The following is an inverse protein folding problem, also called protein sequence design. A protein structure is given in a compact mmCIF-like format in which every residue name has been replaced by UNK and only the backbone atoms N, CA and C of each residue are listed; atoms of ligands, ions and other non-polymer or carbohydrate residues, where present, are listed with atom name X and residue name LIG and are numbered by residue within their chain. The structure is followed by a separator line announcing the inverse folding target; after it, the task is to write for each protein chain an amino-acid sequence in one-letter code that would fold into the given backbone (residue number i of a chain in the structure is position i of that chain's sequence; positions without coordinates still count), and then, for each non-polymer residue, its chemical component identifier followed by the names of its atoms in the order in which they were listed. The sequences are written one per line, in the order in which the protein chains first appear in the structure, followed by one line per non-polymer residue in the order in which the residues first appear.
data_IF_661244526593
#
_entry.id   IF_661244526593
#
_cell.length_a   1.000
_cell.length_b   1.000
_cell.length_c   1.000
_cell.angle_alpha   90.00
_cell.angle_beta   90.00
_cell.angle_gamma   90.00
#
_symmetry.space_group_name_H-M   'P 1'
#
loop_
_entity.id
_entity.type
_entity.pdbx_description
1 polymer ?
#
# COMPACT_ATOMS: atom_id res chain seq x y z
N UNK A 1 41.91 53.35 -17.36
CA UNK A 1 42.77 52.00 -17.16
C UNK A 1 42.11 50.56 -16.92
N UNK A 2 42.16 49.84 -17.68
CA UNK A 2 41.87 48.47 -17.14
C UNK A 2 42.66 47.89 -16.13
N UNK A 3 42.57 47.33 -15.06
CA UNK A 3 43.78 46.93 -14.28
C UNK A 3 43.40 45.29 -14.79
N UNK A 4 44.38 44.59 -15.03
CA UNK A 4 44.23 43.18 -15.51
C UNK A 4 44.43 41.85 -14.16
N UNK A 5 43.98 41.26 -14.09
CA UNK A 5 43.55 40.31 -13.34
C UNK A 5 44.99 38.89 -13.24
N UNK A 6 45.20 38.82 -12.41
CA UNK A 6 46.30 37.70 -11.95
C UNK A 6 44.98 36.52 -11.36
N UNK A 7 45.45 35.61 -12.18
CA UNK A 7 44.46 34.24 -11.98
C UNK A 7 45.17 33.29 -10.50
N UNK A 8 44.41 33.67 -9.17
CA UNK A 8 44.99 32.78 -7.91
C UNK A 8 44.95 31.32 -8.53
N UNK A 9 46.00 30.80 -8.21
CA UNK A 9 46.31 29.21 -8.65
C UNK A 9 45.95 28.19 -7.66
N UNK A 10 44.97 27.72 -7.65
CA UNK A 10 44.48 26.91 -6.73
C UNK A 10 45.49 25.35 -6.62
N UNK A 11 46.50 25.24 -6.16
CA UNK A 11 47.46 24.23 -5.99
C UNK A 11 46.40 23.34 -4.93
N UNK A 12 45.80 22.39 -5.29
CA UNK A 12 45.43 21.84 -4.00
C UNK A 12 46.31 20.45 -3.99
N UNK A 13 47.01 20.58 -2.33
CA UNK A 13 47.95 19.67 -2.05
C UNK A 13 47.92 18.52 -2.72
N UNK A 14 48.52 17.49 -2.65
CA UNK A 14 48.44 16.04 -3.05
C UNK A 14 48.52 15.12 -1.97
N UNK A 15 48.43 15.61 -0.91
CA UNK A 15 48.03 15.30 0.46
C UNK A 15 46.79 15.76 0.62
N UNK A 16 45.40 16.57 0.24
CA UNK A 16 44.21 16.91 0.60
C UNK A 16 43.62 15.68 -0.81
N UNK A 17 44.39 16.11 -1.60
CA UNK A 17 43.49 14.67 -2.77
C UNK A 17 43.75 13.19 -2.18
N UNK A 18 44.50 13.21 -1.59
CA UNK A 18 44.77 11.79 -1.07
C UNK A 18 44.08 11.25 0.34
N UNK A 19 44.01 12.53 1.16
CA UNK A 19 42.58 12.32 1.86
C UNK A 19 40.99 12.22 1.24
N UNK A 20 41.19 12.98 0.52
CA UNK A 20 39.46 12.93 -0.16
C UNK A 20 39.55 11.54 -1.17
N UNK A 21 40.03 11.29 -1.67
CA UNK A 21 40.64 9.73 -2.13
C UNK A 21 40.42 8.81 -0.93
N UNK A 22 40.59 8.79 0.20
CA UNK A 22 40.82 7.71 1.50
C UNK A 22 39.30 7.90 1.54
N UNK A 23 38.56 9.46 2.11
CA UNK A 23 37.66 9.51 2.31
C UNK A 23 36.16 9.06 1.54
N UNK A 24 36.58 8.89 -0.07
CA UNK A 24 35.65 8.47 -1.00
C UNK A 24 36.03 6.77 -1.11
N UNK A 25 37.25 6.16 -0.95
CA UNK A 25 37.42 4.94 -0.71
C UNK A 25 36.82 4.56 0.83
N UNK A 26 36.76 5.20 2.08
CA UNK A 26 36.36 4.56 2.90
C UNK A 26 34.95 4.97 2.87
N UNK A 27 34.59 5.91 1.47
CA UNK A 27 32.61 5.69 1.32
C UNK A 27 32.12 4.84 0.33
N UNK A 28 33.12 4.33 -0.46
CA UNK A 28 32.82 3.50 -1.35
C UNK A 28 33.00 2.31 -0.81
N UNK A 29 33.56 1.93 0.57
CA UNK A 29 33.69 0.68 1.11
C UNK A 29 32.35 0.24 2.15
N UNK A 30 31.57 1.05 2.21
CA UNK A 30 30.41 1.09 3.18
C UNK A 30 29.51 -0.06 2.52
N UNK A 31 28.83 -0.91 3.56
CA UNK A 31 28.13 -2.10 2.98
C UNK A 31 26.58 -1.03 2.56
N UNK A 32 26.02 -1.26 1.50
CA UNK A 32 25.12 -0.76 1.36
C UNK A 32 24.18 -1.00 2.85
N UNK A 33 23.02 -0.44 3.22
CA UNK A 33 21.67 -0.38 4.43
C UNK A 33 21.43 -1.58 4.44
N UNK A 34 20.46 -2.17 3.26
CA UNK A 34 20.23 -2.93 2.89
C UNK A 34 20.65 -4.69 3.29
N UNK A 35 21.95 -4.51 2.83
CA UNK A 35 22.73 -5.13 2.99
C UNK A 35 23.26 -5.78 4.52
N UNK A 36 23.61 -4.47 5.20
CA UNK A 36 23.57 -4.42 6.75
C UNK A 36 22.68 -5.03 7.26
N UNK A 37 21.43 -4.37 7.34
CA UNK A 37 19.92 -4.97 7.78
C UNK A 37 20.43 -6.34 8.15
N UNK A 38 20.19 -7.25 6.48
CA UNK A 38 20.16 -8.82 6.39
C UNK A 38 21.57 -9.24 7.00
N UNK A 39 22.43 -8.62 7.22
CA UNK A 39 23.75 -9.39 7.71
C UNK A 39 23.35 -9.36 9.86
N UNK A 40 22.75 -8.12 10.41
CA UNK A 40 22.69 -7.76 10.95
C UNK A 40 21.38 -8.77 11.69
N UNK A 41 20.33 -9.34 10.52
CA UNK A 41 19.30 -10.28 11.02
C UNK A 41 20.06 -11.56 11.38
N UNK A 42 20.85 -11.64 10.17
CA UNK A 42 21.20 -13.30 10.31
C UNK A 42 22.10 -12.94 11.71
N UNK A 43 23.05 -12.42 12.11
CA UNK A 43 23.90 -12.24 13.63
C UNK A 43 22.94 -12.44 14.50
N UNK A 44 21.52 -11.83 14.64
CA UNK A 44 20.74 -11.38 15.76
C UNK A 44 20.01 -13.08 15.78
N UNK A 45 19.74 -13.86 14.48
CA UNK A 45 19.52 -15.00 14.44
C UNK A 45 20.34 -16.23 15.15
N UNK A 46 21.30 -16.22 14.71
CA UNK A 46 22.79 -16.91 15.33
C UNK A 46 22.82 -16.65 16.85
N UNK A 47 22.51 -15.55 17.22
CA UNK A 47 22.42 -15.15 18.91
C UNK A 47 21.14 -15.82 19.56
N UNK A 48 19.95 -16.09 18.63
CA UNK A 48 18.60 -16.65 19.42
C UNK A 48 18.53 -17.98 19.31
N UNK A 49 19.25 -19.02 18.55
CA UNK A 49 19.78 -20.22 18.56
C UNK A 49 20.82 -20.57 19.26
N UNK A 50 20.23 -21.53 20.55
CA UNK A 50 21.20 -21.87 21.40
C UNK A 50 22.56 -22.53 21.18
N UNK A 51 22.48 -23.64 19.93
CA UNK A 51 23.28 -24.36 19.04
C UNK A 51 24.37 -22.99 18.64
N UNK A 52 23.87 -22.20 17.77
CA UNK A 52 24.65 -21.37 17.06
C UNK A 52 25.46 -20.45 17.53
N UNK A 53 24.65 -19.71 18.93
CA UNK A 53 25.27 -18.93 19.65
C UNK A 53 26.76 -19.25 20.59
N UNK A 54 26.82 -20.54 20.78
CA UNK A 54 28.23 -20.65 21.19
C UNK A 54 29.60 -20.86 20.04
N UNK A 55 28.72 -20.49 18.45
CA UNK A 55 29.66 -20.56 17.76
C UNK A 55 30.26 -18.85 17.00
N UNK A 56 29.27 -18.04 17.80
CA UNK A 56 29.39 -16.35 17.60
C UNK A 56 31.10 -16.10 17.97
N UNK A 57 32.02 -15.97 16.87
CA UNK A 57 33.06 -14.71 17.10
C UNK A 57 32.65 -13.67 17.52
N UNK A 58 33.08 -12.91 18.91
CA UNK A 58 33.09 -11.89 19.43
C UNK A 58 33.15 -10.75 18.61
N UNK A 59 33.90 -10.70 17.83
CA UNK A 59 34.72 -9.65 16.98
C UNK A 59 33.08 -9.53 15.44
N UNK A 60 32.43 -10.32 15.11
CA UNK A 60 31.36 -10.08 14.05
C UNK A 60 30.50 -9.41 14.04
N UNK A 61 30.12 -8.61 15.05
CA UNK A 61 29.06 -7.50 15.41
C UNK A 61 29.91 -6.20 15.45
N UNK A 62 31.40 -5.82 16.13
CA UNK A 62 31.72 -4.76 16.28
C UNK A 62 32.25 -4.94 14.26
N UNK A 63 33.18 -5.73 13.52
CA UNK A 63 33.03 -5.88 12.19
C UNK A 63 31.86 -5.49 11.65
N UNK A 64 30.98 -5.55 11.79
CA UNK A 64 29.43 -5.38 10.96
C UNK A 64 28.90 -4.17 11.51
N UNK A 65 29.06 -3.38 12.23
CA UNK A 65 29.06 -2.23 12.62
C UNK A 65 29.96 -1.37 12.23
N UNK A 66 30.81 -1.64 11.88
CA UNK A 66 32.46 -1.38 11.61
C UNK A 66 32.16 -0.84 9.96
N UNK A 67 31.61 -1.64 9.20
CA UNK A 67 31.10 -2.06 8.11
C UNK A 67 29.87 -1.59 7.49
N UNK A 68 29.36 -1.26 8.15
CA UNK A 68 27.80 -0.85 8.27
C UNK A 68 28.17 1.25 8.79
N UNK A 69 29.45 1.45 9.05
CA UNK A 69 29.52 2.60 9.22
C UNK A 69 28.67 3.32 10.79
N UNK A 70 28.11 2.44 11.74
CA UNK A 70 27.87 2.56 12.53
C UNK A 70 28.80 2.63 13.99
N UNK A 71 28.35 3.54 14.82
CA UNK A 71 29.43 3.47 16.18
C UNK A 71 29.24 2.66 17.23
N UNK A 72 27.54 2.18 17.22
CA UNK A 72 27.17 1.26 18.23
C UNK A 72 25.84 0.70 17.13
N UNK A 73 25.59 -0.38 18.52
CA UNK A 73 24.26 -1.38 17.92
C UNK A 73 22.74 -0.42 18.03
N UNK A 74 22.63 0.29 19.14
CA UNK A 74 21.38 0.77 19.19
C UNK A 74 21.17 2.33 18.16
N UNK A 75 22.48 3.05 17.90
CA UNK A 75 22.66 3.48 16.50
C UNK A 75 22.48 2.95 15.19
N UNK A 76 22.41 1.79 15.06
CA UNK A 76 22.34 0.98 13.80
C UNK A 76 21.35 0.43 13.60
N UNK A 77 20.44 0.21 14.73
CA UNK A 77 19.01 -0.36 14.53
C UNK A 77 18.09 0.91 14.58
N UNK A 78 18.25 2.21 15.12
CA UNK A 78 17.71 3.30 14.65
C UNK A 78 17.66 4.16 13.87
N UNK A 79 18.95 3.74 13.00
CA UNK A 79 19.40 4.76 12.05
C UNK A 79 19.44 3.86 10.26
N UNK A 80 19.73 2.33 10.66
CA UNK A 80 20.10 2.10 9.17
C UNK A 80 18.84 2.03 8.54
N UNK A 81 18.67 2.54 7.14
CA UNK A 81 16.82 1.84 6.92
C UNK A 81 17.24 1.49 5.44
N UNK A 82 16.43 0.09 5.17
CA UNK A 82 16.26 -0.27 3.81
C UNK A 82 15.76 0.73 2.79
N UNK A 83 15.73 0.74 1.27
CA UNK A 83 15.36 1.45 0.05
C UNK A 83 13.79 1.66 0.18
N UNK A 84 13.16 1.86 1.42
CA UNK A 84 12.19 2.19 1.96
C UNK A 84 11.74 2.88 3.25
N UNK A 85 13.25 3.39 3.52
CA UNK A 85 13.15 3.89 4.71
C UNK A 85 12.96 3.36 5.96
N UNK A 86 12.53 1.53 5.94
CA UNK A 86 12.49 0.93 6.69
C UNK A 86 13.59 0.49 7.78
N UNK A 87 13.34 0.84 9.27
CA UNK A 87 14.68 0.31 9.85
C UNK A 87 14.42 -1.19 10.34
N UNK A 88 15.74 -1.69 10.88
CA UNK A 88 15.68 -2.98 11.28
C UNK A 88 14.19 -3.59 12.12
N UNK A 89 13.33 -3.08 12.93
CA UNK A 89 12.41 -2.67 13.88
C UNK A 89 10.69 -2.64 13.01
N UNK A 90 10.70 -2.08 12.18
CA UNK A 90 9.90 -1.87 11.10
C UNK A 90 9.86 -3.46 10.32
N UNK A 91 10.64 -3.87 9.88
CA UNK A 91 11.01 -4.78 9.05
C UNK A 91 10.37 -5.94 10.10
N UNK A 92 10.94 -6.23 11.03
CA UNK A 92 10.82 -7.45 11.82
C UNK A 92 9.10 -7.28 12.29
N UNK A 93 8.75 -6.20 12.53
CA UNK A 93 7.19 -6.35 12.87
C UNK A 93 6.35 -6.04 11.84
N UNK A 94 6.66 -6.29 10.17
CA UNK A 94 6.16 -6.25 9.21
C UNK A 94 6.17 -7.30 8.66
N UNK A 95 7.15 -8.37 9.37
CA UNK A 95 7.25 -10.05 8.77
C UNK A 95 6.51 -10.83 10.21
N UNK A 96 5.91 -9.77 10.71
CA UNK A 96 5.56 -10.77 12.14
C UNK A 96 6.41 -11.43 12.77
N UNK A 97 7.54 -11.30 12.85
CA UNK A 97 8.79 -11.79 13.14
C UNK A 97 8.94 -11.97 15.01
N UNK A 98 7.63 -11.84 15.96
CA UNK A 98 7.67 -11.05 17.15
C UNK A 98 9.04 -11.51 17.83
N UNK A 99 10.25 -12.44 17.98
CA UNK A 99 10.53 -12.99 18.67
C UNK A 99 11.87 -12.18 18.39
N UNK A 100 12.33 -11.60 16.91
CA UNK A 100 13.12 -10.83 16.56
C UNK A 100 12.80 -9.11 16.90
N UNK A 101 11.80 -9.17 17.11
CA UNK A 101 11.04 -7.30 17.21
C UNK A 101 11.23 -7.29 18.75
N UNK A 102 11.33 -8.23 19.48
CA UNK A 102 11.38 -8.10 21.05
C UNK A 102 13.00 -7.90 20.92
N UNK A 103 14.23 -8.54 20.15
CA UNK A 103 15.29 -8.93 20.63
C UNK A 103 15.63 -7.50 19.90
N UNK A 104 15.47 -7.12 18.94
CA UNK A 104 15.48 -5.39 18.66
C UNK A 104 15.54 -4.58 19.79
N UNK A 105 13.99 -4.31 20.11
CA UNK A 105 13.94 -3.65 21.39
C UNK A 105 14.78 -3.83 22.96
N UNK A 106 15.31 -5.27 22.73
CA UNK A 106 16.09 -5.05 24.17
C UNK A 106 17.56 -4.77 23.60
N UNK A 107 17.93 -4.70 22.28
CA UNK A 107 19.25 -3.94 21.96
C UNK A 107 18.99 -2.55 21.72
N UNK A 108 17.91 -1.82 22.34
CA UNK A 108 17.26 -0.41 22.05
C UNK A 108 17.14 -0.10 20.72
N UNK A 109 16.67 -0.80 19.93
CA UNK A 109 15.60 0.02 18.74
C UNK A 109 14.64 1.01 19.43
N UNK A 110 13.94 1.94 18.83
CA UNK A 110 13.16 3.00 19.23
C UNK A 110 12.19 2.62 18.27
N UNK A 111 10.98 2.65 18.70
CA UNK A 111 9.36 2.63 17.71
C UNK A 111 9.82 4.22 17.21
N UNK A 112 10.03 4.68 16.18
CA UNK A 112 10.04 5.21 15.11
C UNK A 112 8.22 5.55 14.62
N UNK A 113 8.18 6.60 13.73
CA UNK A 113 6.67 6.54 13.28
C UNK A 113 5.98 5.53 12.87
N UNK A 114 7.04 4.76 11.64
CA UNK A 114 6.49 3.74 11.04
C UNK A 114 6.46 2.41 12.09
N UNK A 115 7.33 2.42 12.64
CA UNK A 115 7.50 1.01 13.40
C UNK A 115 6.01 1.05 14.40
N UNK A 116 5.51 1.45 14.72
CA UNK A 116 4.59 2.33 15.50
C UNK A 116 3.09 2.23 15.02
N UNK A 117 3.02 2.16 13.40
CA UNK A 117 2.13 1.72 12.55
C UNK A 117 2.30 0.31 12.38
N UNK A 118 3.63 -0.39 12.13
CA UNK A 118 3.65 -1.63 11.85
C UNK A 118 2.99 -2.46 12.85
N UNK A 119 3.69 -1.87 14.27
CA UNK A 119 3.45 -2.36 16.15
C UNK A 119 1.75 -2.29 15.75
N UNK A 120 0.82 -1.72 15.49
CA UNK A 120 -0.13 -1.74 15.52
C UNK A 120 -1.50 -2.90 14.38
N UNK A 121 -0.55 -2.65 13.02
CA UNK A 121 -1.21 -3.42 12.49
C UNK A 121 -0.72 -4.77 12.65
N UNK A 122 0.61 -5.30 12.80
CA UNK A 122 1.03 -6.39 13.00
C UNK A 122 0.17 -7.06 14.37
N UNK A 123 -0.13 -6.71 15.49
CA UNK A 123 -0.34 -6.95 17.10
C UNK A 123 -1.38 -7.76 16.78
N UNK A 124 -2.17 -7.38 15.92
CA UNK A 124 -3.97 -8.09 15.38
C UNK A 124 -3.37 -9.18 14.07
N UNK A 125 -2.70 -9.22 14.08
CA UNK A 125 -2.64 -10.74 12.98
C UNK A 125 -2.45 -12.15 14.15
N UNK A 126 -2.64 -12.97 13.48
CA UNK A 126 -2.84 -14.33 14.48
C UNK A 126 -1.71 -14.58 15.37
N UNK A 127 -0.37 -14.59 14.51
CA UNK A 127 0.90 -14.68 14.91
C UNK A 127 0.74 -13.36 16.29
N UNK A 128 0.33 -12.59 16.14
CA UNK A 128 0.78 -10.90 16.97
C UNK A 128 -0.10 -11.19 18.10
N UNK A 129 -1.92 -11.76 18.43
CA UNK A 129 -2.40 -12.34 19.24
C UNK A 129 -1.89 -13.74 19.67
N UNK A 130 -0.88 -14.50 19.31
CA UNK A 130 0.06 -15.66 19.84
C UNK A 130 1.17 -14.85 20.38
N UNK A 131 1.51 -13.82 20.20
CA UNK A 131 3.09 -13.49 21.04
C UNK A 131 3.05 -13.16 22.04
N UNK A 132 1.45 -12.57 22.37
CA UNK A 132 1.42 -12.51 24.23
C UNK A 132 1.81 -11.24 24.49
N UNK A 133 2.80 -10.97 25.43
CA UNK A 133 3.60 -9.84 25.54
C UNK A 133 4.93 -9.86 25.43
N UNK A 134 5.46 -10.45 24.58
CA UNK A 134 6.66 -10.85 23.90
C UNK A 134 7.40 -9.68 23.56
N UNK A 135 6.70 -8.46 22.58
CA UNK A 135 7.19 -6.96 22.57
C UNK A 135 5.82 -6.30 23.17
N UNK A 136 6.65 -5.45 23.84
CA UNK A 136 5.56 -3.95 24.67
C UNK A 136 5.15 -3.18 23.83
N UNK A 137 4.31 -2.54 23.96
CA UNK A 137 3.27 -1.40 23.11
C UNK A 137 4.28 -0.22 23.07
N UNK A 138 4.82 0.73 21.57
CA UNK A 138 5.34 1.84 21.85
C UNK A 138 4.54 2.77 23.30
N UNK A 139 5.28 3.92 23.83
CA UNK A 139 4.86 4.98 24.16
C UNK A 139 4.13 5.61 24.54
N UNK A 140 2.68 5.81 24.73
CA UNK A 140 1.50 6.68 24.35
C UNK A 140 1.38 6.49 23.52
N UNK A 141 0.88 4.93 22.41
CA UNK A 141 0.60 3.69 22.14
C UNK A 141 -1.21 4.22 22.28
N UNK A 142 -1.89 4.76 21.24
CA UNK A 142 -3.22 5.34 21.08
C UNK A 142 -3.26 3.89 20.18
N UNK A 143 -4.41 2.55 19.92
CA UNK A 143 -5.10 1.77 19.61
C UNK A 143 -5.98 2.29 18.48
N UNK A 144 -5.48 1.95 17.41
CA UNK A 144 -6.36 1.95 16.24
C UNK A 144 -7.59 1.71 16.21
N UNK A 145 -9.36 2.35 16.09
CA UNK A 145 -10.55 1.84 15.95
C UNK A 145 -10.77 0.65 14.84
N UNK A 146 -11.29 -0.13 15.00
CA UNK A 146 -11.25 -1.62 13.97
C UNK A 146 -12.10 -1.23 12.82
N UNK A 147 -13.21 -0.28 12.77
CA UNK A 147 -13.83 0.36 11.63
C UNK A 147 -13.53 1.24 11.07
N UNK A 148 -12.46 2.05 11.81
CA UNK A 148 -12.51 3.75 11.48
C UNK A 148 -11.27 4.32 11.56
N UNK A 149 -11.42 5.15 10.18
CA UNK A 149 -9.86 5.48 10.07
C UNK A 149 -9.56 6.87 10.95
N UNK A 150 -8.30 7.02 11.72
CA UNK A 150 -7.78 8.14 11.98
C UNK A 150 -7.87 9.58 11.28
N UNK A 151 -8.22 10.66 12.01
CA UNK A 151 -8.74 11.13 10.54
C UNK A 151 -7.92 12.10 9.77
N UNK A 152 -6.22 11.79 10.05
CA UNK A 152 -4.94 12.11 9.24
C UNK A 152 -5.16 11.06 8.19
N UNK A 153 -5.59 9.93 8.35
CA UNK A 153 -4.81 8.56 7.60
C UNK A 153 -6.74 8.87 6.68
N UNK A 154 -7.90 9.22 6.78
CA UNK A 154 -9.40 9.03 6.24
C UNK A 154 -9.08 10.59 5.02
N UNK A 155 -7.89 11.55 5.05
CA UNK A 155 -7.55 12.08 4.28
C UNK A 155 -6.48 11.64 3.76
N UNK A 156 -5.29 11.60 4.06
CA UNK A 156 -3.84 11.10 3.99
C UNK A 156 -4.08 10.01 2.78
N UNK A 157 -4.40 8.78 3.15
CA UNK A 157 -4.42 7.97 2.00
C UNK A 157 -4.89 8.28 0.73
N UNK A 158 -5.67 8.64 0.32
CA UNK A 158 -6.71 9.53 -0.59
C UNK A 158 -6.06 10.62 -1.56
N UNK A 159 -5.88 11.62 -0.85
CA UNK A 159 -5.36 12.74 -1.47
C UNK A 159 -3.40 12.52 -1.65
N UNK A 160 -2.75 11.44 -0.89
CA UNK A 160 -1.72 10.67 -0.75
C UNK A 160 -0.98 12.09 0.11
N UNK A 161 -1.06 12.57 1.36
CA UNK A 161 -0.41 13.53 1.73
C UNK A 161 0.34 13.27 2.81
N UNK A 162 1.72 13.07 3.05
CA UNK A 162 2.45 12.51 4.30
C UNK A 162 2.46 13.18 5.23
N UNK A 163 1.83 13.44 6.73
CA UNK A 163 1.67 14.54 7.73
C UNK A 163 1.99 13.36 8.80
N UNK A 164 2.25 13.59 10.08
CA UNK A 164 2.05 13.33 11.34
C UNK A 164 0.92 14.18 11.98
N UNK A 165 -0.03 13.39 12.44
CA UNK A 165 -0.90 14.06 13.64
C UNK A 165 -0.24 14.60 14.92
N UNK A 166 -0.43 15.44 15.38
CA UNK A 166 -0.21 16.07 17.21
C UNK A 166 -0.20 14.69 17.90
N UNK A 167 -1.04 13.46 17.82
CA UNK A 167 -0.74 12.37 18.63
C UNK A 167 0.07 11.44 18.05
N UNK A 168 1.08 11.80 16.85
CA UNK A 168 2.09 10.67 16.34
C UNK A 168 1.50 9.88 15.89
N UNK A 169 0.11 9.83 15.27
CA UNK A 169 -0.11 8.85 13.74
C UNK A 169 -0.43 9.49 13.17
N UNK A 170 0.76 8.71 11.70
CA UNK A 170 1.09 9.29 10.84
C UNK A 170 -0.23 9.24 9.45
N UNK A 171 -0.12 9.58 8.27
CA UNK A 171 -1.50 9.57 7.57
C UNK A 171 -1.29 8.85 6.64
N UNK A 172 -0.12 8.06 6.91
CA UNK A 172 0.13 7.35 5.62
C UNK A 172 -0.45 5.80 6.87
N UNK A 173 -0.19 3.98 5.56
CA UNK A 173 -0.51 3.01 6.22
C UNK A 173 -1.52 2.74 6.87
N UNK A 174 -2.19 2.16 6.24
CA UNK A 174 -3.52 1.75 7.75
C UNK A 174 -4.41 0.02 7.19
N UNK A 175 -4.80 -0.33 8.09
CA UNK A 175 -5.63 -1.46 8.06
C UNK A 175 -6.79 -1.88 6.88
N UNK A 176 -6.56 -2.75 6.43
CA UNK A 176 -7.36 -3.32 5.83
C UNK A 176 -8.95 -3.21 5.40
N UNK A 177 -9.94 -3.42 6.36
CA UNK A 177 -11.29 -2.59 6.53
C UNK A 177 -11.31 -1.62 6.94
N UNK A 178 -10.92 -1.08 7.02
CA UNK A 178 -11.67 0.90 7.13
C UNK A 178 -11.10 1.61 5.91
N UNK A 179 -10.07 1.01 5.58
CA UNK A 179 -9.73 1.51 3.67
C UNK A 179 -10.17 0.58 2.54
N UNK A 180 -11.03 -0.91 2.87
CA UNK A 180 -11.49 -1.30 2.01
C UNK A 180 -13.11 -0.42 2.18
N UNK A 181 -13.31 -0.37 3.38
CA UNK A 181 -14.79 0.70 3.48
C UNK A 181 -15.11 1.95 2.73
N UNK A 182 -13.75 2.77 2.92
CA UNK A 182 -13.04 3.76 2.64
C UNK A 182 -13.24 3.61 0.42
N UNK A 183 -12.62 2.61 0.07
CA UNK A 183 -12.85 2.87 -1.15
C UNK A 183 -14.55 1.72 -1.45
N UNK A 184 -14.85 1.25 -0.66
CA UNK A 184 -16.42 0.74 -1.03
C UNK A 184 -17.54 2.44 -1.03
N UNK A 185 -17.08 2.96 -0.03
CA UNK A 185 -18.03 4.19 -0.06
C UNK A 185 -17.46 5.27 -1.09
N UNK A 186 -16.57 4.98 -1.99
CA UNK A 186 -16.14 6.10 -3.11
C UNK A 186 -16.47 5.50 -4.06
N UNK A 187 -16.71 4.16 -4.75
CA UNK A 187 -16.86 3.65 -5.71
C UNK A 187 -18.83 3.85 -5.51
N UNK A 188 -19.05 3.41 -4.67
CA UNK A 188 -20.79 3.97 -4.30
C UNK A 188 -21.45 5.21 -4.78
N UNK A 189 -20.44 6.36 -4.10
CA UNK A 189 -20.54 7.39 -4.09
C UNK A 189 -20.82 7.83 -5.86
N UNK A 190 -19.80 7.11 -6.42
CA UNK A 190 -19.50 7.84 -7.81
C UNK A 190 -20.67 6.83 -8.64
N UNK A 191 -21.05 5.93 -8.24
CA UNK A 191 -22.11 4.99 -9.37
C UNK A 191 -23.13 5.57 -9.23
N UNK A 192 -23.76 6.55 -8.28
CA UNK A 192 -24.79 7.52 -7.51
C UNK A 192 -24.95 7.86 -8.76
N UNK A 193 -26.67 8.19 -9.34
CA UNK A 193 -26.94 9.21 -10.08
C UNK A 193 -26.11 9.36 -11.61
N UNK A 194 -25.82 8.25 -11.93
CA UNK A 194 -24.69 7.68 -12.94
C UNK A 194 -25.93 6.83 -14.28
N UNK A 195 -27.08 6.31 -13.91
CA UNK A 195 -27.63 5.44 -14.16
C UNK A 195 -27.72 5.29 -15.86
N UNK A 196 -27.74 6.41 -16.24
CA UNK A 196 -28.45 6.42 -17.96
C UNK A 196 -27.01 6.22 -19.11
N UNK A 197 -26.04 5.89 -18.34
CA UNK A 197 -24.79 5.72 -19.42
C UNK A 197 -24.76 4.25 -19.15
N UNK A 198 -24.17 3.47 -20.44
CA UNK A 198 -24.00 2.08 -20.20
C UNK A 198 -22.34 2.47 -19.37
N UNK A 199 -21.35 3.10 -20.00
CA UNK A 199 -20.21 2.92 -19.42
C UNK A 199 -20.06 3.60 -18.01
N UNK A 200 -21.25 3.92 -17.41
CA UNK A 200 -21.30 4.74 -15.93
C UNK A 200 -21.99 3.23 -15.25
N UNK A 201 -22.92 2.57 -15.84
CA UNK A 201 -23.55 1.33 -15.77
C UNK A 201 -22.34 0.45 -14.67
N UNK A 202 -21.17 0.29 -15.66
CA UNK A 202 -19.98 -0.30 -14.87
C UNK A 202 -19.95 0.17 -13.56
N UNK A 203 -19.62 1.09 -13.29
CA UNK A 203 -19.82 1.47 -11.59
C UNK A 203 -20.46 1.27 -10.80
N UNK A 204 -21.71 0.41 -11.35
CA UNK A 204 -22.70 -0.35 -10.19
C UNK A 204 -22.32 -1.33 -9.90
N UNK A 205 -22.03 -2.35 -11.08
CA UNK A 205 -21.48 -3.85 -11.23
C UNK A 205 -19.96 -3.71 -9.98
N UNK A 206 -19.54 -2.45 -10.08
CA UNK A 206 -18.03 -2.67 -9.75
C UNK A 206 -19.05 -1.70 -8.00
N UNK A 207 -19.76 -1.08 -7.89
CA UNK A 207 -20.21 -0.83 -6.49
C UNK A 207 -20.71 -1.90 -5.34
N UNK A 208 -21.19 -2.94 -6.54
CA UNK A 208 -21.97 -4.24 -6.13
C UNK A 208 -20.96 -5.11 -5.54
N UNK A 209 -19.87 -5.26 -6.35
CA UNK A 209 -19.20 -6.51 -6.20
C UNK A 209 -18.35 -5.58 -4.54
N UNK A 210 -17.79 -4.13 -4.56
CA UNK A 210 -17.23 -3.60 -3.66
C UNK A 210 -18.23 -3.80 -2.22
N UNK A 211 -19.36 -3.90 -2.16
CA UNK A 211 -20.06 -3.85 -1.03
C UNK A 211 -20.40 -5.12 -0.38
N UNK A 212 -20.27 -5.66 -1.70
CA UNK A 212 -20.81 -7.61 -1.41
C UNK A 212 -19.68 -8.09 -0.59
N UNK A 213 -18.29 -8.09 -1.27
CA UNK A 213 -17.21 -8.05 -0.75
C UNK A 213 -16.70 -8.03 0.53
N UNK A 214 -16.55 -6.07 1.01
CA UNK A 214 -16.66 -5.80 2.26
C UNK A 214 -17.55 -6.46 3.49
N UNK A 215 -19.10 -6.70 3.00
CA UNK A 215 -19.91 -7.63 4.15
C UNK A 215 -19.94 -9.00 3.90
N UNK A 216 -19.15 -9.52 3.15
CA UNK A 216 -18.69 -11.33 3.09
C UNK A 216 -17.45 -11.17 3.72
N UNK A 217 -16.19 -10.24 3.50
CA UNK A 217 -14.95 -10.63 4.56
C UNK A 217 -15.21 -10.39 5.79
N UNK A 218 -15.90 -8.99 6.00
CA UNK A 218 -16.21 -8.88 7.75
C UNK A 218 -15.03 -8.12 8.22
N UNK A 219 -13.83 -7.19 7.64
CA UNK A 219 -12.62 -7.26 7.75
C UNK A 219 -12.75 -6.40 9.67
N UNK A 220 -12.06 -6.52 10.67
CA UNK A 220 -11.83 -6.17 11.43
C UNK A 220 -10.60 -5.74 11.54
N UNK A 221 -10.07 -4.50 11.78
CA UNK A 221 -8.78 -4.10 11.58
C UNK A 221 -7.98 -4.64 9.87
N UNK A 222 -7.18 -5.70 10.12
CA UNK A 222 -6.75 -6.43 8.93
C UNK A 222 -6.98 -8.01 8.91
N UNK A 223 -8.04 -8.57 9.73
CA UNK A 223 -8.20 -9.65 9.87
C UNK A 223 -9.83 -9.83 9.20
N UNK A 224 -9.88 -11.03 8.57
CA UNK A 224 -11.25 -10.99 7.86
C UNK A 224 -11.96 -12.49 8.48
N UNK A 225 -12.71 -11.56 9.76
CA UNK A 225 -13.70 -12.51 10.55
C UNK A 225 -15.01 -12.93 9.76
N UNK A 226 -15.16 -13.00 8.43
CA UNK A 226 -15.85 -13.61 7.67
C UNK A 226 -15.56 -14.52 7.15
N UNK A 227 -14.27 -15.14 7.77
CA UNK A 227 -13.11 -16.39 7.02
C UNK A 227 -13.98 -17.46 7.79
N UNK A 228 -14.39 -18.63 7.47
CA UNK A 228 -13.92 -19.37 5.72
C UNK A 228 -15.03 -19.32 5.31
N UNK A 229 -16.53 -18.58 5.78
CA UNK A 229 -17.63 -18.66 4.97
C UNK A 229 -17.27 -17.60 3.58
N UNK A 230 -16.76 -16.45 4.33
CA UNK A 230 -16.49 -15.46 2.79
C UNK A 230 -16.12 -16.05 1.37
N UNK A 231 -14.85 -17.10 1.67
CA UNK A 231 -14.50 -17.66 0.84
C UNK A 231 -15.40 -18.63 -0.10
N UNK A 232 -16.06 -19.24 0.49
CA UNK A 232 -17.41 -19.54 -0.29
C UNK A 232 -18.51 -18.57 -0.69
N UNK A 233 -19.25 -17.90 -0.15
CA UNK A 233 -19.55 -16.61 -1.00
C UNK A 233 -19.25 -16.01 -1.70
N UNK A 234 -17.73 -15.55 -1.79
CA UNK A 234 -17.09 -14.85 -2.58
C UNK A 234 -16.87 -16.23 -4.22
N UNK A 235 -16.34 -16.73 -4.10
CA UNK A 235 -16.26 -18.11 -5.06
C UNK A 235 -17.39 -18.35 -5.58
N UNK A 236 -18.63 -18.24 -4.97
CA UNK A 236 -20.05 -18.98 -5.66
C UNK A 236 -20.43 -17.57 -6.40
N UNK A 237 -19.95 -16.43 -5.60
CA UNK A 237 -20.08 -15.53 -6.43
C UNK A 237 -19.73 -15.39 -8.38
N UNK A 238 -18.35 -15.58 -8.19
CA UNK A 238 -17.50 -15.62 -9.55
C UNK A 238 -18.21 -16.92 -10.18
N UNK A 239 -18.31 -17.79 -9.79
CA UNK A 239 -18.97 -18.78 -10.95
C UNK A 239 -20.42 -18.50 -10.77
N UNK A 240 -21.12 -17.83 -10.45
CA UNK A 240 -22.19 -17.39 -10.71
C UNK A 240 -21.85 -16.21 -11.89
N UNK A 241 -20.90 -15.83 -12.62
CA UNK A 241 -20.79 -14.64 -13.41
C UNK A 241 -20.87 -13.31 -12.97
N UNK A 242 -20.79 -13.38 -11.63
CA UNK A 242 -21.05 -11.64 -11.50
C UNK A 242 -19.19 -10.90 -11.27
N UNK A 243 -19.22 -9.96 -11.26
CA UNK A 243 -18.37 -9.23 -10.97
C UNK A 243 -17.97 -9.17 -9.53
N UNK A 244 -16.41 -9.74 -8.78
CA UNK A 244 -16.39 -9.79 -7.77
C UNK A 244 -15.30 -9.06 -7.22
N UNK A 245 -14.75 -8.28 -6.48
CA UNK A 245 -13.49 -7.55 -5.81
C UNK A 245 -13.05 -8.62 -4.71
N UNK A 246 -11.94 -8.78 -4.28
CA UNK A 246 -11.37 -9.61 -3.27
C UNK A 246 -10.79 -8.61 -2.38
N UNK A 247 -10.82 -8.30 -1.18
CA UNK A 247 -9.74 -7.54 -0.31
C UNK A 247 -8.35 -8.14 -0.30
N UNK A 248 -6.89 -8.42 -1.05
CA UNK A 248 -5.71 -9.06 -0.63
C UNK A 248 -4.97 -8.52 -0.39
N UNK A 249 -4.14 -9.39 0.76
CA UNK A 249 -2.76 -8.52 1.53
C UNK A 249 -2.03 -9.72 2.29
N UNK A 250 -0.70 -9.40 2.22
CA UNK A 250 0.25 -9.83 2.71
C UNK A 250 0.81 -8.55 3.66
N UNK A 251 1.66 -9.88 5.10
CA UNK A 251 2.95 -9.27 5.91
C UNK A 251 2.96 -7.74 5.40
N UNK A 252 2.52 -6.65 5.84
CA UNK A 252 2.58 -5.00 5.40
C UNK A 252 2.80 -4.89 3.89
N UNK A 253 1.72 -5.43 3.65
CA UNK A 253 1.49 -4.69 2.00
C UNK A 253 0.04 -5.16 1.33
N UNK A 254 -0.77 -4.69 0.42
CA UNK A 254 -2.03 -5.22 0.10
C UNK A 254 -1.87 -4.49 -1.22
N UNK A 255 -2.84 -6.04 -1.77
CA UNK A 255 -2.93 -5.87 -3.27
C UNK A 255 -4.83 -5.48 -3.95
N UNK A 256 -4.42 -5.51 -5.10
CA UNK A 256 -5.75 -5.65 -6.03
C UNK A 256 -6.22 -6.51 -6.42
N UNK A 257 -7.57 -7.37 -5.96
CA UNK A 257 -7.75 -8.65 -6.68
C UNK A 257 -9.44 -8.35 -7.40
N UNK A 258 -9.58 -8.89 -8.29
CA UNK A 258 -11.18 -8.85 -8.99
C UNK A 258 -11.07 -9.95 -9.72
N UNK A 259 -12.28 -10.33 -10.08
CA UNK A 259 -13.23 -11.30 -10.83
C UNK A 259 -13.98 -10.41 -12.20
N UNK A 260 -13.61 -10.61 -13.21
CA UNK A 260 -15.06 -10.39 -14.16
C UNK A 260 -15.08 -11.11 -15.12
N UNK A 261 -16.69 -11.70 -14.91
CA UNK A 261 -16.75 -12.71 -16.02
C UNK A 261 -16.64 -12.80 -18.01
N UNK A 262 -16.21 -14.08 -18.09
CA UNK A 262 -15.63 -13.95 -19.58
C UNK A 262 -17.22 -13.98 -20.61
N UNK A 263 -17.33 -12.45 -21.50
CA UNK A 263 -18.93 -12.80 -22.14
C UNK A 263 -18.97 -14.07 -22.78
N UNK A 264 -20.16 -14.92 -22.73
CA UNK A 264 -19.67 -15.91 -23.57
C UNK A 264 -19.26 -17.16 -23.26
N UNK A 265 -18.78 -17.14 -21.88
CA UNK A 265 -17.80 -18.56 -21.61
C UNK A 265 -18.00 -18.56 -20.44
N UNK A 266 -19.27 -19.23 -19.53
CA UNK A 266 -19.54 -19.49 -17.88
C UNK A 266 -17.88 -20.27 -17.46
N UNK A 267 -17.48 -20.88 -17.68
CA UNK A 267 -16.22 -21.51 -17.50
C UNK A 267 -15.26 -20.54 -17.10
N UNK A 268 -14.86 -19.59 -18.06
CA UNK A 268 -14.26 -18.48 -17.85
C UNK A 268 -14.58 -17.49 -16.92
N UNK A 269 -13.44 -16.94 -16.27
CA UNK A 269 -13.44 -15.20 -15.69
C UNK A 269 -12.29 -14.53 -15.93
N UNK A 270 -12.06 -12.94 -16.05
CA UNK A 270 -10.90 -12.76 -15.88
C UNK A 270 -10.34 -12.39 -14.52
N UNK A 271 -9.31 -12.61 -14.31
CA UNK A 271 -8.36 -12.31 -13.11
C UNK A 271 -7.96 -11.18 -13.18
N UNK A 272 -8.18 -10.17 -12.33
CA UNK A 272 -7.66 -9.03 -12.37
C UNK A 272 -6.72 -8.67 -10.89
N UNK A 273 -5.47 -8.70 -11.16
CA UNK A 273 -4.37 -8.30 -10.41
C UNK A 273 -3.84 -7.33 -10.37
N UNK A 274 -3.36 -6.29 -9.22
CA UNK A 274 -2.94 -4.55 -9.39
C UNK A 274 -1.84 -5.40 -8.07
N UNK A 275 -0.15 -4.66 -8.35
CA UNK A 275 0.38 -4.59 -7.55
C UNK A 275 1.56 -3.54 -7.96
N UNK A 276 1.32 -2.18 -7.11
CA UNK A 276 1.99 -1.21 -8.12
C UNK A 276 3.04 -1.19 -6.70
N UNK A 277 2.84 -1.32 -5.49
CA UNK A 277 4.27 -1.18 -4.55
C UNK A 277 5.01 -2.68 -4.48
N UNK A 278 4.82 -2.95 -3.33
CA UNK A 278 5.91 -3.88 -2.76
C UNK A 278 6.39 -5.40 -3.62
N UNK A 279 7.29 -5.68 -3.92
CA UNK A 279 7.55 -7.33 -4.22
C UNK A 279 7.32 -6.99 -6.11
N UNK A 280 7.01 -6.30 -6.75
CA UNK A 280 6.94 -6.00 -8.00
C UNK A 280 8.08 -5.63 -8.53
N UNK A 281 8.64 -6.49 -9.01
CA UNK A 281 10.13 -5.85 -10.26
C UNK A 281 10.37 -4.76 -10.81
N UNK A 282 11.03 -3.97 -11.29
CA UNK A 282 11.07 -2.94 -12.11
C UNK A 282 11.06 -3.51 -13.35
N UNK A 283 9.41 -2.38 -13.96
CA UNK A 283 9.23 -2.92 -15.04
C UNK A 283 7.98 -3.44 -14.95
N UNK A 284 7.48 -4.21 -13.48
CA UNK A 284 6.17 -4.90 -13.58
C UNK A 284 5.25 -4.37 -12.22
N UNK A 285 5.24 -2.93 -12.29
CA UNK A 285 4.28 -2.35 -11.88
C UNK A 285 2.90 -2.18 -12.62
N UNK A 286 1.52 -1.86 -11.88
CA UNK A 286 0.54 -2.14 -12.57
C UNK A 286 -0.48 -3.36 -12.63
N UNK A 287 -1.41 -3.50 -13.24
CA UNK A 287 -2.31 -4.31 -13.32
C UNK A 287 -2.15 -5.44 -13.88
N UNK A 288 -2.45 -6.95 -14.10
CA UNK A 288 -2.10 -7.98 -15.04
C UNK A 288 -3.38 -8.35 -15.01
N UNK A 289 -3.81 -8.95 -16.29
CA UNK A 289 -5.33 -9.39 -16.29
C UNK A 289 -4.94 -10.52 -16.84
N UNK A 290 -5.51 -12.08 -16.49
CA UNK A 290 -5.26 -13.16 -16.91
C UNK A 290 -6.81 -13.74 -17.10
N UNK A 291 -6.81 -14.99 -18.26
CA UNK A 291 -7.95 -15.83 -18.34
C UNK A 291 -7.72 -16.70 -17.85
N UNK A 292 -8.52 -17.12 -16.70
CA UNK A 292 -8.62 -18.59 -15.93
C UNK A 292 -9.84 -19.11 -15.84
N UNK A 293 -10.03 -20.64 -15.75
CA UNK A 293 -11.27 -21.64 -15.39
C UNK A 293 -11.76 -21.14 -13.63
N UNK A 294 -12.99 -20.69 -14.16
CA UNK A 294 -13.82 -20.52 -12.89
C UNK A 294 -13.66 -21.50 -11.45
N UNK A 295 -13.80 -22.79 -12.01
CA UNK A 295 -13.11 -23.67 -11.02
C UNK A 295 -12.35 -24.09 -10.37
N UNK A 296 -11.06 -23.08 -11.07
CA UNK A 296 -9.87 -23.11 -9.90
C UNK A 296 -9.58 -21.96 -8.84
N UNK A 297 -11.05 -21.39 -8.82
CA UNK A 297 -11.30 -20.18 -7.94
C UNK A 297 -11.89 -20.88 -6.93
N UNK A 298 -11.39 -21.81 -5.77
CA UNK A 298 -12.06 -21.92 -4.39
C UNK A 298 -12.16 -21.34 -3.74
N UNK A 299 -12.82 -21.93 -2.71
CA UNK A 299 -12.61 -20.87 -1.13
C UNK A 299 -12.04 -20.77 -0.46
N UNK A 300 -10.85 -22.18 -0.39
CA UNK A 300 -9.38 -22.11 0.02
C UNK A 300 -8.24 -20.95 -0.48
N UNK A 301 -8.41 -20.79 -1.82
CA UNK A 301 -7.97 -20.06 -2.70
C UNK A 301 -8.15 -18.58 -2.30
N UNK A 302 -9.59 -17.80 -2.20
CA UNK A 302 -10.33 -16.89 -1.86
C UNK A 302 -10.06 -16.48 -0.25
N UNK A 303 -10.17 -17.42 0.73
CA UNK A 303 -9.61 -17.37 1.97
C UNK A 303 -8.12 -17.16 2.32
N UNK A 304 -7.11 -17.52 1.64
CA UNK A 304 -5.79 -17.72 2.01
C UNK A 304 -5.27 -16.18 1.71
N UNK A 305 -5.86 -15.79 0.07
CA UNK A 305 -5.02 -14.60 -0.42
C UNK A 305 -5.75 -13.23 0.55
N UNK A 306 -6.99 -13.74 1.14
CA UNK A 306 -7.44 -13.03 1.64
C UNK A 306 -6.77 -12.60 3.46
N UNK A 307 -6.76 -13.41 4.17
CA UNK A 307 -6.05 -13.82 4.74
C UNK A 307 -4.95 -13.71 5.38
N UNK A 308 -4.25 -12.98 4.39
CA UNK A 308 -2.48 -13.08 4.17
C UNK A 308 -1.97 -12.31 5.11
N UNK A 309 -2.12 -11.03 5.75
CA UNK A 309 -1.41 -10.73 6.69
C UNK A 309 -2.14 -11.73 8.29
N UNK A 310 -2.95 -11.45 8.17
CA UNK A 310 -3.92 -12.00 9.36
C UNK A 310 -2.72 -13.86 9.60
N UNK A 311 -2.37 -14.34 8.72
CA UNK A 311 -1.60 -15.63 8.67
C UNK A 311 -0.38 -15.18 8.67
N UNK A 312 0.22 -14.27 8.60
CA UNK A 312 1.61 -13.90 8.51
C UNK A 312 1.82 -14.65 7.02
N UNK A 313 1.60 -14.20 5.86
CA UNK A 313 1.92 -14.96 4.50
C UNK A 313 2.61 -13.66 3.72
N UNK A 314 4.32 -14.11 3.63
CA UNK A 314 4.81 -13.18 2.46
C UNK A 314 4.34 -12.63 0.99
N UNK A 315 4.82 -11.59 0.55
CA UNK A 315 4.02 -11.47 -1.17
C UNK A 315 4.41 -12.75 -1.80
N UNK A 316 5.83 -13.61 -1.82
CA UNK A 316 5.82 -14.60 -2.77
C UNK A 316 4.79 -15.67 -2.29
N UNK A 317 4.43 -15.94 -1.05
CA UNK A 317 3.59 -16.86 -0.73
C UNK A 317 1.98 -16.53 -1.41
N UNK A 318 1.71 -15.32 -1.28
CA UNK A 318 0.39 -14.62 -1.95
C UNK A 318 0.62 -15.32 -3.70
N UNK A 319 1.78 -14.80 -4.09
CA UNK A 319 2.12 -14.48 -5.48
C UNK A 319 1.84 -15.94 -5.51
N UNK A 320 2.44 -17.05 -5.09
CA UNK A 320 2.36 -18.84 -5.51
C UNK A 320 0.79 -19.10 -5.69
N UNK A 321 -0.16 -18.50 -4.43
CA UNK A 321 -1.82 -18.97 -4.83
C UNK A 321 -1.75 -18.09 -5.84
N UNK A 322 -1.47 -17.00 -6.53
CA UNK A 322 -1.85 -16.48 -7.71
C UNK A 322 -1.66 -16.78 -9.03
N UNK A 323 -0.09 -17.76 -9.21
CA UNK A 323 0.47 -18.65 -9.86
C UNK A 323 -0.49 -19.82 -9.87
N UNK A 324 -0.99 -20.25 -9.00
CA UNK A 324 -1.91 -21.64 -9.43
C UNK A 324 -2.58 -21.37 -10.18
N UNK A 325 -3.57 -20.86 -9.37
CA UNK A 325 -5.03 -20.38 -10.60
C UNK A 325 -4.84 -19.81 -11.86
N UNK A 326 -3.48 -19.18 -12.12
CA UNK A 326 -3.33 -18.80 -13.19
C UNK A 326 -2.63 -19.75 -13.89
N UNK A 327 -2.12 -20.97 -13.70
CA UNK A 327 -1.72 -22.17 -14.31
C UNK A 327 0.03 -21.56 -14.79
N UNK A 328 0.04 -20.54 -14.19
CA UNK A 328 1.60 -19.79 -14.42
C UNK A 328 1.29 -19.61 -16.23
N UNK A 329 0.15 -19.01 -17.29
CA UNK A 329 -0.10 -18.81 -18.37
C UNK A 329 0.21 -16.89 -18.22
N UNK A 330 0.57 -16.24 -19.60
CA UNK A 330 0.72 -14.91 -19.39
C UNK A 330 -0.29 -14.15 -19.36
N UNK A 331 -0.30 -13.04 -18.58
CA UNK A 331 -1.61 -12.06 -18.58
C UNK A 331 -1.70 -11.89 -20.71
N UNK A 332 -3.60 -12.10 -20.01
CA UNK A 332 -4.14 -11.39 -21.43
C UNK A 332 -4.22 -9.92 -22.08
N UNK A 333 -4.08 -9.47 -20.42
CA UNK A 333 -3.34 -7.84 -20.68
C UNK A 333 -2.79 -7.62 -19.79
N UNK A 334 -1.72 -6.66 -19.83
CA UNK A 334 -1.13 -5.80 -19.01
C UNK A 334 -1.35 -4.20 -19.01
N UNK A 335 -1.97 -3.39 -18.31
CA UNK A 335 -1.73 -2.08 -17.59
C UNK A 335 -0.64 -1.45 -17.16
N UNK A 336 0.15 -0.98 -17.30
CA UNK A 336 1.66 -0.51 -16.67
C UNK A 336 0.98 0.85 -15.79
N UNK A 337 1.54 0.88 -14.72
CA UNK A 337 1.02 2.28 -13.36
C UNK A 337 2.65 2.38 -13.34
N UNK A 338 2.56 3.53 -12.68
CA UNK A 338 3.54 4.26 -12.10
C UNK A 338 3.76 3.23 -10.84
N UNK A 339 4.74 3.37 -9.90
CA UNK A 339 4.93 2.17 -8.89
C UNK A 339 3.92 3.55 -7.74
N UNK A 340 3.87 2.84 -6.53
CA UNK A 340 3.14 3.46 -5.78
C UNK A 340 4.31 4.57 -5.13
N UNK A 341 4.27 5.89 -4.64
CA UNK A 341 5.05 6.96 -4.03
C UNK A 341 4.91 6.97 -2.59
N UNK A 342 4.27 6.75 -1.93
CA UNK A 342 3.29 7.00 -0.63
C UNK A 342 3.24 5.26 -0.12
N UNK A 343 3.36 4.87 1.58
CA UNK A 343 2.83 3.63 1.30
C UNK A 343 1.25 3.95 2.24
N UNK A 344 1.07 3.78 1.42
CA UNK A 344 -1.18 3.71 0.55
C UNK A 344 -1.57 2.37 0.18
N UNK A 345 -0.71 1.03 0.02
CA UNK A 345 -1.01 0.32 -0.67
C UNK A 345 -2.42 -0.45 -0.59
N UNK A 346 -2.82 -0.12 0.08
CA UNK A 346 -4.50 -0.68 0.24
C UNK A 346 -5.69 0.19 -0.29
N UNK A 347 -5.59 1.22 -0.38
CA UNK A 347 -6.42 2.29 -1.23
C UNK A 347 -5.32 2.44 -2.73
N UNK A 348 -4.25 2.55 -3.06
CA UNK A 348 -3.27 3.22 -4.03
C UNK A 348 -3.68 1.45 -5.32
N UNK A 349 -3.13 0.21 -4.50
CA UNK A 349 -3.82 -1.15 -5.58
C UNK A 349 -5.22 -1.32 -5.70
N UNK A 350 -6.18 -1.27 -4.29
CA UNK A 350 -7.87 -1.53 -4.88
C UNK A 350 -8.43 -0.41 -5.87
N UNK A 351 -7.96 1.01 -6.24
CA UNK A 351 -8.39 1.84 -6.79
C UNK A 351 -7.98 1.65 -7.99
N UNK A 352 -6.42 1.03 -8.06
CA UNK A 352 -5.86 0.91 -9.40
C UNK A 352 -6.48 -0.31 -9.96
N UNK A 353 -6.83 -1.31 -9.60
CA UNK A 353 -7.11 -2.23 -9.97
C UNK A 353 -8.97 -2.12 -10.56
N UNK A 354 -10.00 -1.29 -10.39
CA UNK A 354 -10.81 -1.00 -11.22
C UNK A 354 -10.13 -0.36 -12.67
N UNK A 355 -9.23 0.31 -12.49
CA UNK A 355 -9.13 0.29 -14.20
C UNK A 355 -9.36 -1.20 -14.88
N UNK A 356 -8.59 -1.93 -14.51
CA UNK A 356 -8.49 -3.37 -14.99
C UNK A 356 -10.00 -4.03 -15.39
N UNK A 357 -10.57 -3.77 -14.40
CA UNK A 357 -12.30 -4.11 -14.07
C UNK A 357 -12.65 -3.30 -15.26
N UNK A 358 -12.42 -2.47 -15.25
CA UNK A 358 -13.35 -1.34 -16.58
C UNK A 358 -12.88 -1.87 -17.35
N UNK A 359 -11.54 -2.44 -18.25
CA UNK A 359 -10.99 -2.78 -19.57
C UNK A 359 -11.79 -4.59 -19.30
N UNK A 360 -11.60 -5.27 -18.81
CA UNK A 360 -12.34 -6.30 -18.79
C UNK A 360 -14.33 -5.82 -19.44
N UNK A 361 -14.47 -5.13 -18.50
CA UNK A 361 -16.11 -5.14 -19.03
C UNK A 361 -16.05 -4.47 -20.23
N UNK A 362 -15.52 -3.40 -20.29
CA UNK A 362 -15.45 -3.16 -22.12
C UNK A 362 -14.66 -4.34 -22.89
N UNK A 363 -13.72 -4.93 -22.95
CA UNK A 363 -13.35 -6.23 -23.69
C UNK A 363 -14.56 -6.93 -24.00
N UNK A 364 -15.29 -7.49 -23.13
CA UNK A 364 -16.77 -8.20 -23.40
C UNK A 364 -17.86 -7.96 -24.21
N UNK A 365 -17.66 -6.24 -23.80
CA UNK A 365 -18.31 -5.48 -25.19
C UNK A 365 -18.06 -5.79 -26.88
N UNK A 366 -16.66 -5.56 -26.82
CA UNK A 366 -16.12 -5.85 -27.65
C UNK A 366 -15.67 -7.49 -28.16
N UNK A 367 -15.87 -8.15 -27.53
CA UNK A 367 -15.98 -9.63 -27.60
C UNK A 367 -14.96 -9.98 -27.67
N UNK A 368 -14.05 -9.65 -26.68
CA UNK A 368 -12.82 -10.15 -26.05
C UNK A 368 -11.71 -9.69 -26.23
N UNK A 369 -10.37 -9.37 -25.71
CA UNK A 369 -9.40 -8.67 -25.79
C UNK A 369 -8.54 -8.80 -27.01
N UNK A 370 -8.29 -9.41 -27.79
CA UNK A 370 -8.67 -9.56 -29.12
C UNK A 370 -8.86 -8.27 -29.81
N UNK A 371 -10.12 -7.57 -29.52
CA UNK A 371 -10.60 -6.50 -30.24
C UNK A 371 -10.81 -5.12 -29.22
N UNK A 372 -9.67 -4.99 -28.14
CA UNK A 372 -9.00 -4.11 -27.52
C UNK A 372 -8.11 -3.44 -28.31
N UNK A 373 -8.27 -2.13 -28.89
CA UNK A 373 -7.35 -1.49 -29.39
C UNK A 373 -6.70 -0.61 -27.86
N UNK A 374 -5.93 0.56 -28.46
CA UNK A 374 -5.20 1.44 -27.75
C UNK A 374 -6.10 2.71 -27.71
N UNK A 375 -7.18 2.55 -28.80
CA UNK A 375 -8.17 3.54 -28.22
C UNK A 375 -8.67 3.57 -27.39
N UNK A 376 -9.49 2.33 -27.41
CA UNK A 376 -10.49 1.60 -26.57
C UNK A 376 -9.75 1.72 -25.30
N UNK A 377 -8.14 1.51 -24.53
CA UNK A 377 -7.24 1.49 -24.07
C UNK A 377 -7.43 2.83 -22.93
N UNK A 378 -7.07 4.03 -24.11
CA UNK A 378 -7.38 5.48 -23.55
C UNK A 378 -8.91 5.83 -23.31
N UNK A 379 -10.08 5.63 -23.39
CA UNK A 379 -11.29 5.70 -23.03
C UNK A 379 -11.33 5.46 -21.66
N UNK A 380 -11.05 3.94 -22.10
CA UNK A 380 -11.51 3.29 -20.30
C UNK A 380 -10.38 3.81 -19.51
N UNK A 381 -9.09 4.31 -19.40
CA UNK A 381 -8.49 5.46 -19.06
C UNK A 381 -8.91 6.71 -18.99
N UNK A 382 -9.72 7.17 -19.29
CA UNK A 382 -10.05 8.27 -19.51
C UNK A 382 -11.59 8.03 -18.07
N UNK A 383 -12.58 7.50 -18.29
CA UNK A 383 -12.92 7.01 -17.30
C UNK A 383 -12.68 6.73 -16.06
N UNK A 384 -11.65 5.91 -16.12
CA UNK A 384 -11.04 5.57 -14.20
C UNK A 384 -10.17 6.94 -13.92
N UNK A 385 -9.74 8.00 -14.70
CA UNK A 385 -8.93 9.11 -14.22
C UNK A 385 -10.82 9.87 -13.42
N UNK A 386 -11.47 9.86 -14.26
CA UNK A 386 -12.69 10.72 -13.95
C UNK A 386 -13.23 10.47 -12.35
N UNK A 387 -13.18 9.23 -12.24
CA UNK A 387 -13.30 8.55 -11.03
C UNK A 387 -12.28 8.94 -10.08
N UNK A 388 -11.02 8.68 -10.32
CA UNK A 388 -10.08 9.23 -9.34
C UNK A 388 -9.70 10.77 -8.78
N UNK A 389 -10.56 11.30 -9.91
CA UNK A 389 -10.84 12.99 -9.80
C UNK A 389 -11.91 13.66 -8.58
N UNK A 390 -12.77 12.61 -9.41
CA UNK A 390 -13.95 12.99 -8.42
C UNK A 390 -13.91 12.55 -6.67
N UNK A 391 -13.33 11.11 -6.74
CA UNK A 391 -12.80 11.13 -5.53
C UNK A 391 -11.64 12.03 -4.44
N UNK A 392 -10.87 12.37 -5.16
CA UNK A 392 -9.76 13.30 -5.00
C UNK A 392 -10.78 14.83 -4.41
N UNK A 393 -11.79 15.00 -5.21
CA UNK A 393 -12.32 16.70 -5.62
C UNK A 393 -13.07 16.27 -4.01
N UNK A 394 -14.18 15.08 -4.28
CA UNK A 394 -14.89 15.32 -2.67
C UNK A 394 -14.37 14.92 -1.36
N UNK A 395 -13.01 14.56 -1.67
CA UNK A 395 -12.16 13.81 -0.46
C UNK A 395 -11.58 15.61 0.06
N UNK A 396 -11.14 16.55 -0.60
CA UNK A 396 -10.80 17.82 -0.31
C UNK A 396 -12.14 18.75 0.03
N UNK A 397 -13.70 18.59 -0.68
CA UNK A 397 -14.57 19.30 0.03
C UNK A 397 -15.01 18.75 0.83
N UNK A 398 -14.61 17.25 1.72
CA UNK A 398 -14.60 16.90 3.14
C UNK A 398 -13.91 17.29 3.98
N UNK A 399 -12.62 17.39 3.59
CA UNK A 399 -11.46 18.36 4.48
C UNK A 399 -11.71 19.57 4.49
N UNK A 400 -12.34 20.71 3.56
CA UNK A 400 -12.94 21.61 3.70
C UNK A 400 -14.04 21.90 4.64
N UNK A 401 -15.40 20.99 4.87
CA UNK A 401 -16.40 21.20 5.53
C UNK A 401 -15.92 20.58 6.84
N UNK A 402 -15.34 20.03 6.80
CA UNK A 402 -14.19 19.65 8.26
C UNK A 402 -13.79 20.82 9.22
N UNK A 403 -12.76 21.09 8.57
CA UNK A 403 -12.10 22.33 8.93
C UNK A 403 -12.82 23.56 9.13
N UNK A 404 -14.38 23.91 8.58
CA UNK A 404 -15.59 25.04 8.55
C UNK A 404 -15.94 24.47 10.07
N UNK A 405 -16.27 23.03 10.39
CA UNK A 405 -16.43 23.11 11.63
C UNK A 405 -16.20 22.97 12.86
N UNK A 406 -15.02 22.27 12.32
CA UNK A 406 -13.64 22.77 13.86
C UNK A 406 -12.25 23.61 13.01
N UNK A 407 -12.47 25.07 13.31
CA UNK A 407 -11.63 25.96 12.37
C UNK A 407 -10.57 25.43 13.43
N UNK A 408 -10.24 25.23 14.70
CA UNK A 408 -8.78 25.15 15.60
C UNK A 408 -8.19 23.99 15.21
N UNK A 409 -9.07 22.88 14.89
CA UNK A 409 -8.38 21.63 14.34
C UNK A 409 -6.98 21.85 13.93
N UNK A 410 -5.58 20.80 14.36
CA UNK A 410 -4.38 21.37 14.36
C UNK A 410 -3.93 20.28 13.25
N UNK A 411 -4.83 19.34 13.26
CA UNK A 411 -4.63 17.93 12.18
C UNK A 411 -4.70 18.63 11.03
N UNK A 412 -6.46 19.09 10.84
CA UNK A 412 -6.98 19.31 10.22
C UNK A 412 -6.42 20.82 9.13
N UNK A 413 -5.86 21.59 10.17
CA UNK A 413 -5.14 22.40 9.31
C UNK A 413 -4.00 22.38 8.81
N UNK A 414 -3.37 21.24 9.09
CA UNK A 414 -2.06 20.58 8.39
C UNK A 414 -2.32 19.85 7.49
N UNK A 415 -3.33 18.90 7.53
CA UNK A 415 -3.81 18.43 6.47
C UNK A 415 -4.19 19.33 5.00
N UNK A 416 -4.69 20.45 5.29
CA UNK A 416 -5.14 21.62 4.37
C UNK A 416 -3.66 22.55 4.07
N UNK A 417 -2.81 22.80 5.06
CA UNK A 417 -1.84 23.32 4.47
C UNK A 417 -0.64 21.90 3.65
N UNK A 418 -0.88 20.75 3.75
CA UNK A 418 -0.06 19.62 2.87
C UNK A 418 -0.22 19.85 1.44
N UNK A 419 -2.20 19.53 1.81
CA UNK A 419 -2.39 19.79 0.20
C UNK A 419 -2.30 21.12 -0.72
N UNK A 420 -2.29 21.97 -0.26
CA UNK A 420 -2.10 23.20 -0.78
C UNK A 420 -0.40 23.28 -1.05
N UNK A 421 0.61 22.89 -0.60
CA UNK A 421 1.77 22.56 -0.75
C UNK A 421 2.29 21.77 -1.91
N UNK A 422 1.24 21.27 -2.09
CA UNK A 422 1.49 20.19 -3.70
C UNK A 422 1.88 20.96 -5.15
N UNK A 423 2.81 20.40 -5.81
CA UNK A 423 2.78 21.15 -6.92
C UNK A 423 1.89 20.82 -8.00
N UNK A 424 0.89 21.47 -8.04
CA UNK A 424 -0.65 20.76 -8.99
C UNK A 424 -2.19 21.00 -8.09
N UNK A 425 -1.95 21.69 -7.07
CA UNK A 425 -3.56 21.59 -6.19
C UNK A 425 -4.21 22.23 -6.90
N UNK A 426 -5.28 21.96 -7.09
CA UNK A 426 -6.29 22.48 -8.01
C UNK A 426 -7.16 23.49 -6.71
N UNK A 427 -7.68 24.06 -6.27
CA UNK A 427 -8.39 24.81 -5.59
C UNK A 427 -9.73 24.20 -5.90
N UNK A 428 -10.50 23.99 -4.30
CA UNK A 428 -11.85 23.47 -4.28
C UNK A 428 -12.92 24.55 -5.49
N UNK A 429 -13.18 23.65 -6.43
CA UNK A 429 -14.80 24.22 -7.23
C UNK A 429 -15.54 24.65 -6.29
N UNK A 430 -15.85 25.50 -5.68
CA UNK A 430 -17.16 25.50 -5.19
C UNK A 430 -18.54 25.79 -6.52
N UNK A 431 -19.17 24.89 -7.01
CA UNK A 431 -20.03 24.77 -7.48
C UNK A 431 -21.03 25.21 -6.13
N UNK A 432 -21.33 26.39 -5.86
CA UNK A 432 -22.82 27.34 -5.35
C UNK A 432 -23.99 26.74 -6.54
N UNK A 433 -24.80 25.60 -6.02
CA UNK A 433 -26.18 25.69 -6.69
C UNK A 433 -27.29 26.71 -5.66
N UNK A 434 -27.35 28.13 -6.75
CA UNK A 434 -28.36 28.97 -6.02
C UNK A 434 -29.39 28.64 -6.89
N UNK A 435 -30.41 28.42 -6.43
CA UNK A 435 -31.81 28.21 -6.94
C UNK A 435 -32.38 29.07 -7.44
N UNK A 436 -32.54 28.85 -8.85
CA UNK A 436 -33.70 29.67 -9.94
C UNK A 436 -34.41 29.26 -8.99
N UNK A 437 -35.11 30.39 -8.13
CA UNK A 437 -36.30 31.11 -7.63
C UNK A 437 -36.60 32.01 -9.51
N UNK A 438 -38.10 32.33 -9.30
CA UNK A 438 -38.60 32.42 -10.64
C UNK A 438 -38.53 32.22 -12.03
N UNK A 439 -39.58 31.70 -12.42
CA UNK A 439 -40.65 32.47 -13.12
C UNK A 439 -42.19 31.78 -13.52
N UNK A 440 -43.09 32.64 -12.79
CA UNK A 440 -44.21 32.94 -13.40
C UNK A 440 -45.36 31.81 -13.58
N UNK A 441 -46.68 31.48 -13.28
CA UNK A 441 -47.64 31.32 -14.17
C UNK A 441 -48.19 32.30 -14.61
N UNK A 442 -49.45 32.58 -14.94
CA UNK A 442 -49.96 31.50 -16.40
C UNK A 442 -48.99 31.68 -17.40
#
# INVERSE_FOLDING_TARGET
MPELSAPKSTIISQSEMAEDKLKEASQKAKMNEERFIQELFLFLQKMLDPKLKQEIDPKELPDLLEKGGYQDLPTALNSAKNARGQTPLVQALQNQDFPMARVLLDFGAEYDSLAREEYDIAIRSERGRKSGDLITPPKDYIQSEPEKLHTVKEFGLILGLEITSVDGTSSQRAHVGPTYQLMTDAVKDYGQGRTEDPAKGDFKQISEAFAFANKAAKYQYSTPEGSPEAGKELSQRIQEGKVTSVPINCTGHAMGLSFVPVEGNPDKTYLVFTNRGEGARRGEHGTRIYEVDTKDITPDFINNVMSGHDKGHSHAQVMKQIDQVTQNKAPVCIIEQKPQKYDNCTVANTRANIHGVLLCQEANRKGGFKNVDQKTKEEVKGRYKEFTDDMRSKKVQQLDKALEKNPEDPDLKALKKAYMDKPKSKPAVVEKSEESINMRSP
#
